data_IF_994265272285
#
_entry.id   IF_994265272285
#
_cell.length_a   1.000
_cell.length_b   1.000
_cell.length_c   1.000
_cell.angle_alpha   90.00
_cell.angle_beta   90.00
_cell.angle_gamma   90.00
#
_symmetry.space_group_name_H-M   'P 1'
#
loop_
_entity.id
_entity.type
_entity.pdbx_description
1 polymer ?
#
# COMPACT_ATOMS: atom_id res chain seq x y z
N UNK A 1 29.68 -1.41 12.00
CA UNK A 1 28.50 -0.59 11.27
C UNK A 1 27.15 -0.29 12.18
N UNK A 2 27.02 0.60 12.40
CA UNK A 2 25.97 0.81 13.50
C UNK A 2 24.40 0.06 12.66
N UNK A 3 23.25 -0.18 13.50
CA UNK A 3 21.79 -0.50 12.87
C UNK A 3 21.59 0.63 11.97
N UNK A 4 21.50 1.81 11.97
CA UNK A 4 20.89 2.74 11.55
C UNK A 4 21.78 3.01 9.86
N UNK A 5 22.89 2.90 9.90
CA UNK A 5 24.10 2.74 9.00
C UNK A 5 23.58 2.26 7.83
N UNK A 6 23.43 0.27 8.72
CA UNK A 6 22.66 -0.67 7.85
C UNK A 6 21.19 -0.18 7.33
N UNK A 7 20.75 0.44 7.56
CA UNK A 7 19.32 0.29 6.94
C UNK A 7 19.15 1.46 6.42
N UNK A 8 20.08 2.30 6.65
CA UNK A 8 20.02 3.40 5.00
C UNK A 8 20.87 2.72 3.83
N UNK A 9 21.71 2.22 4.36
CA UNK A 9 22.62 1.41 3.03
C UNK A 9 21.78 0.40 2.90
N UNK A 10 20.89 -0.76 3.26
CA UNK A 10 19.35 -1.51 2.50
C UNK A 10 19.27 -0.50 1.55
N UNK A 11 18.23 0.31 2.13
CA UNK A 11 17.56 1.31 1.72
C UNK A 11 17.88 1.89 0.12
N UNK A 12 19.39 2.68 0.04
CA UNK A 12 19.97 2.97 -0.90
C UNK A 12 19.84 1.80 -1.79
N UNK A 13 20.67 0.75 -1.58
CA UNK A 13 20.95 -0.35 -2.21
C UNK A 13 19.37 -1.25 -3.18
N UNK A 14 18.17 -0.81 -2.21
CA UNK A 14 16.71 -1.13 -3.01
C UNK A 14 16.85 -0.17 -3.96
N UNK A 15 16.87 1.45 -3.40
CA UNK A 15 16.51 2.46 -4.64
C UNK A 15 17.50 2.20 -5.80
N UNK A 16 18.33 2.33 -6.08
CA UNK A 16 19.43 1.56 -6.60
C UNK A 16 18.97 0.49 -7.91
N UNK A 17 18.11 -0.63 -7.62
CA UNK A 17 17.27 -1.71 -7.90
C UNK A 17 16.22 -1.24 -8.41
N UNK A 18 15.74 -0.75 -8.01
CA UNK A 18 14.13 -0.31 -8.00
C UNK A 18 14.16 1.32 -8.57
N UNK A 19 14.69 2.27 -9.38
CA UNK A 19 14.48 3.50 -9.28
C UNK A 19 12.57 3.99 -9.93
N UNK A 20 12.18 3.33 -10.63
CA UNK A 20 10.81 3.71 -10.89
C UNK A 20 10.03 2.86 -9.82
N UNK A 21 10.41 2.92 -8.62
CA UNK A 21 9.56 2.19 -7.26
C UNK A 21 8.39 3.14 -6.79
N UNK A 22 6.90 2.88 -7.31
CA UNK A 22 5.63 3.39 -6.78
C UNK A 22 4.69 2.41 -6.64
N UNK A 23 3.35 3.56 -6.65
CA UNK A 23 2.14 2.57 -6.51
C UNK A 23 1.61 2.41 -8.33
N UNK A 24 1.28 0.66 -7.99
CA UNK A 24 0.78 0.49 -9.55
C UNK A 24 -0.64 0.30 -9.71
N UNK A 25 -1.15 1.27 -8.83
CA UNK A 25 -2.42 1.98 -8.96
C UNK A 25 -2.68 3.05 -9.85
N UNK A 26 -3.20 3.04 -10.91
CA UNK A 26 -3.62 4.14 -12.27
C UNK A 26 -4.64 5.44 -11.56
N UNK A 27 -4.38 6.76 -11.74
CA UNK A 27 -5.40 7.60 -10.63
C UNK A 27 -4.46 9.22 -11.44
N UNK A 28 -5.34 9.83 -11.39
CA UNK A 28 -5.20 11.27 -11.91
C UNK A 28 -4.86 11.97 -10.96
N UNK A 29 -5.83 11.95 -9.31
CA UNK A 29 -6.54 12.58 -8.63
C UNK A 29 -6.45 11.98 -7.13
N UNK A 30 -6.46 12.41 -5.80
CA UNK A 30 -6.84 11.84 -4.50
C UNK A 30 -8.51 11.00 -4.64
N UNK A 31 -8.91 11.58 -5.17
CA UNK A 31 -10.36 10.89 -5.17
C UNK A 31 -10.44 9.34 -6.19
N UNK A 32 -9.64 9.66 -6.96
CA UNK A 32 -9.16 8.20 -8.08
C UNK A 32 -8.74 7.38 -7.21
N UNK A 33 -7.31 8.19 -6.63
CA UNK A 33 -6.74 7.02 -5.66
C UNK A 33 -7.40 6.29 -4.54
N UNK A 34 -8.31 6.89 -4.06
CA UNK A 34 -8.97 6.63 -2.86
C UNK A 34 -9.79 5.41 -3.29
N UNK A 35 -10.67 5.53 -4.05
CA UNK A 35 -11.58 5.02 -4.68
C UNK A 35 -10.72 3.17 -5.19
N UNK A 36 -9.34 3.67 -5.84
CA UNK A 36 -8.61 2.17 -6.51
C UNK A 36 -7.90 1.99 -5.44
N UNK A 37 -7.21 2.72 -4.29
CA UNK A 37 -7.13 1.87 -2.92
C UNK A 37 -8.03 0.95 -2.21
N UNK A 38 -8.80 1.48 -2.25
CA UNK A 38 -10.47 0.41 -1.77
C UNK A 38 -10.47 -0.69 -2.58
N UNK A 39 -11.35 -0.53 -3.78
CA UNK A 39 -11.01 -1.82 -4.88
C UNK A 39 -10.05 -2.86 -4.76
N UNK A 40 -8.67 -1.92 -4.35
CA UNK A 40 -7.65 -3.34 -4.60
C UNK A 40 -7.54 -4.35 -2.99
N UNK A 41 -8.38 -3.98 -2.11
CA UNK A 41 -8.27 -4.94 -1.24
C UNK A 41 -9.22 -6.43 -1.63
N UNK A 42 -7.75 -7.48 -1.18
CA UNK A 42 -8.21 -8.98 -1.97
C UNK A 42 -8.51 -8.32 -3.32
N UNK A 43 -7.72 -8.20 -4.04
CA UNK A 43 -7.94 -8.05 -5.89
C UNK A 43 -6.54 -7.05 -5.83
N UNK A 44 -6.00 -8.02 -6.84
CA UNK A 44 -4.56 -7.64 -7.84
C UNK A 44 -4.88 -6.00 -8.58
N UNK A 45 -3.89 -5.14 -8.39
CA UNK A 45 -3.53 -3.89 -8.77
C UNK A 45 -4.08 -4.01 -10.90
N UNK A 46 -3.46 -5.14 -10.81
CA UNK A 46 -4.06 -4.90 -12.66
C UNK A 46 -5.52 -4.91 -12.93
N UNK A 47 -6.37 -5.77 -11.96
CA UNK A 47 -7.79 -6.46 -11.89
C UNK A 47 -8.13 -4.94 -11.49
N UNK A 48 -7.86 -3.74 -10.67
CA UNK A 48 -8.44 -2.80 -10.52
C UNK A 48 -8.42 -1.45 -11.55
N UNK A 49 -7.44 -1.57 -12.18
CA UNK A 49 -6.83 -0.33 -13.08
C UNK A 49 -7.47 -0.91 -14.27
N UNK A 50 -7.96 -2.21 -14.51
CA UNK A 50 -8.53 -3.04 -15.77
C UNK A 50 -10.93 -2.11 -15.35
N UNK A 51 -10.92 -1.90 -14.35
CA UNK A 51 -12.30 -0.96 -14.33
C UNK A 51 -12.59 -0.46 -13.91
N UNK A 52 -11.06 0.42 -13.01
CA UNK A 52 -11.83 1.65 -12.73
C UNK A 52 -11.32 2.79 -14.11
N UNK A 53 -11.07 3.39 -15.21
CA UNK A 53 -11.54 4.06 -16.14
C UNK A 53 -12.69 4.45 -16.79
N UNK A 54 -13.82 2.42 -16.91
CA UNK A 54 -14.97 2.76 -16.74
C UNK A 54 -15.51 3.67 -15.81
N UNK A 55 -15.28 3.31 -14.57
CA UNK A 55 -16.30 3.70 -12.84
C UNK A 55 -15.56 5.47 -12.99
N UNK A 56 -14.31 5.78 -13.61
CA UNK A 56 -14.27 7.28 -13.60
C UNK A 56 -14.29 7.95 -14.79
N UNK A 57 -14.84 7.26 -15.58
CA UNK A 57 -15.58 7.97 -17.23
C UNK A 57 -17.18 8.38 -16.45
N UNK A 58 -17.60 8.05 -15.60
CA UNK A 58 -19.19 7.74 -15.39
C UNK A 58 -19.44 8.36 -14.28
N UNK A 59 -18.18 8.46 -13.07
CA UNK A 59 -18.57 8.86 -11.85
C UNK A 59 -17.08 9.84 -11.65
N UNK A 60 -16.88 11.24 -11.89
CA UNK A 60 -15.61 11.80 -11.86
C UNK A 60 -15.26 12.30 -10.80
N UNK A 61 -15.95 12.14 -9.89
CA UNK A 61 -15.75 12.80 -8.39
C UNK A 61 -16.51 12.38 -7.15
N UNK A 62 -16.23 12.70 -5.87
CA UNK A 62 -17.49 12.01 -4.92
C UNK A 62 -18.88 12.36 -5.16
N UNK A 63 -19.05 13.55 -5.33
CA UNK A 63 -20.44 14.13 -5.57
C UNK A 63 -21.13 13.27 -6.64
N UNK A 64 -21.07 12.99 -7.79
CA UNK A 64 -21.23 12.40 -8.98
C UNK A 64 -21.20 10.85 -7.94
N UNK A 65 -20.69 10.39 -7.52
CA UNK A 65 -20.54 8.42 -7.05
C UNK A 65 -21.62 8.44 -5.70
N UNK A 66 -21.82 9.93 -4.82
CA UNK A 66 -22.42 9.95 -4.11
C UNK A 66 -24.12 9.66 -4.35
N UNK A 67 -24.31 10.19 -5.99
CA UNK A 67 -26.01 10.10 -6.09
C UNK A 67 -25.92 8.89 -6.89
N UNK A 68 -25.08 7.61 -6.90
CA UNK A 68 -24.89 6.46 -7.96
C UNK A 68 -26.12 5.57 -6.76
N UNK A 69 -26.72 4.80 -7.65
CA UNK A 69 -27.11 3.47 -6.85
C UNK A 69 -26.21 2.39 -6.48
N UNK A 70 -26.19 1.20 -5.67
CA UNK A 70 -25.82 0.22 -5.53
C UNK A 70 -25.53 -0.80 -7.09
N UNK A 71 -26.43 -0.71 -7.46
CA UNK A 71 -26.65 -1.47 -8.93
C UNK A 71 -26.14 -0.47 -9.72
N UNK A 72 -26.30 0.53 -10.36
CA UNK A 72 -25.07 1.25 -10.86
C UNK A 72 -23.58 0.72 -11.07
N UNK A 73 -23.31 0.22 -9.54
CA UNK A 73 -21.84 0.77 -9.20
C UNK A 73 -21.72 -0.96 -9.78
N UNK A 74 -22.25 -1.68 -9.53
CA UNK A 74 -21.86 -3.31 -9.54
C UNK A 74 -21.20 -3.83 -10.93
N UNK A 75 -22.24 -3.28 -11.83
CA UNK A 75 -21.90 -3.73 -13.41
C UNK A 75 -20.79 -3.41 -13.80
N UNK A 76 -19.98 -2.29 -13.33
CA UNK A 76 -18.69 -1.57 -13.53
C UNK A 76 -17.35 -2.55 -13.01
N UNK A 77 -18.04 -2.85 -11.59
CA UNK A 77 -16.96 -3.57 -10.58
C UNK A 77 -16.84 -4.89 -10.76
N UNK A 78 -17.90 -5.81 -11.38
CA UNK A 78 -18.52 -7.22 -10.67
C UNK A 78 -17.25 -8.01 -11.49
N UNK A 79 -16.02 -7.53 -11.88
CA UNK A 79 -15.38 -8.96 -12.39
C UNK A 79 -13.56 -8.42 -10.98
N UNK A 80 -13.75 -7.85 -10.44
CA UNK A 80 -13.24 -8.20 -9.16
C UNK A 80 -13.61 -8.89 -7.70
N UNK A 81 -13.45 -9.16 -7.07
CA UNK A 81 -13.63 -9.70 -5.52
C UNK A 81 -14.42 -8.90 -4.76
N UNK A 82 -15.33 -9.39 -4.27
CA UNK A 82 -16.62 -8.57 -2.91
C UNK A 82 -16.78 -7.58 -3.19
N UNK A 83 -17.36 -7.58 -4.76
CA UNK A 83 -17.92 -6.48 -5.24
C UNK A 83 -19.07 -5.85 -4.71
N UNK A 84 -19.94 -6.52 -3.87
CA UNK A 84 -21.16 -6.31 -3.46
C UNK A 84 -20.44 -4.97 -2.09
N UNK A 85 -19.78 -5.33 -1.44
CA UNK A 85 -19.06 -4.39 -0.36
C UNK A 85 -18.46 -3.74 -1.05
N UNK A 86 -17.67 -3.77 -1.93
CA UNK A 86 -16.93 -2.77 -2.59
C UNK A 86 -17.55 -1.52 -3.17
N UNK A 87 -19.02 -1.73 -3.73
CA UNK A 87 -20.22 -1.01 -4.12
C UNK A 87 -20.51 -0.12 -2.84
N UNK A 88 -21.27 -0.88 -2.13
CA UNK A 88 -21.55 -0.47 -0.90
C UNK A 88 -20.79 0.89 -0.12
N UNK A 89 -19.49 0.25 0.28
CA UNK A 89 -18.34 0.79 0.59
C UNK A 89 -18.09 2.49 -0.22
N UNK A 90 -18.28 2.24 -1.37
CA UNK A 90 -17.21 2.85 -2.12
C UNK A 90 -18.92 4.23 -2.46
N UNK A 91 -20.18 3.85 -2.23
CA UNK A 91 -20.86 4.82 -2.11
C UNK A 91 -21.61 5.34 -0.65
N UNK A 92 -21.25 4.73 0.37
CA UNK A 92 -20.99 5.40 1.86
C UNK A 92 -19.70 5.82 2.01
N UNK A 93 -18.33 5.91 1.50
CA UNK A 93 -17.53 6.92 1.33
C UNK A 93 -17.75 8.13 0.85
N UNK A 94 -18.48 8.39 -0.44
CA UNK A 94 -18.64 8.81 -1.12
C UNK A 94 -19.25 10.36 -0.54
N UNK A 95 -20.46 9.28 -0.02
CA UNK A 95 -21.75 9.86 0.47
C UNK A 95 -21.38 11.06 2.04
N UNK A 96 -20.07 10.52 2.81
CA UNK A 96 -19.62 10.78 3.84
C UNK A 96 -18.59 12.32 3.57
N UNK A 97 -17.81 11.83 1.85
CA UNK A 97 -16.63 12.76 1.84
C UNK A 97 -17.81 14.14 1.01
N UNK A 98 -18.94 13.71 0.86
CA UNK A 98 -19.81 15.36 0.51
C UNK A 98 -20.03 16.27 1.87
N UNK A 99 -20.82 15.23 2.35
CA UNK A 99 -21.33 16.21 3.24
C UNK A 99 -20.47 16.29 4.70
N UNK A 100 -19.41 15.34 5.15
CA UNK A 100 -18.69 16.18 6.21
C UNK A 100 -17.67 16.77 5.71
N UNK A 101 -16.92 16.71 4.41
CA UNK A 101 -15.40 17.34 3.80
C UNK A 101 -15.95 18.23 2.45
N UNK A 102 -17.15 18.72 2.37
CA UNK A 102 -17.56 19.46 0.72
C UNK A 102 -16.91 18.56 -0.17
N UNK A 103 -16.77 17.45 -0.47
CA UNK A 103 -16.56 16.82 -1.50
C UNK A 103 -15.17 16.50 -1.53
N UNK A 104 -14.33 17.39 -0.87
CA UNK A 104 -12.87 17.05 -1.02
C UNK A 104 -12.22 15.88 -0.19
N UNK A 105 -11.49 15.09 -0.28
CA UNK A 105 -10.81 13.80 0.00
C UNK A 105 -10.30 14.48 1.54
N UNK A 106 -10.07 13.93 2.66
CA UNK A 106 -9.05 14.50 3.85
C UNK A 106 -7.75 14.28 3.92
N UNK A 107 -7.55 14.83 4.38
CA UNK A 107 -5.86 15.02 4.78
C UNK A 107 -5.03 14.15 5.75
N UNK A 108 -5.93 13.70 6.81
CA UNK A 108 -5.17 13.00 7.68
C UNK A 108 -5.64 12.06 7.92
N UNK A 109 -4.76 10.84 9.04
CA UNK A 109 -5.22 9.48 9.09
C UNK A 109 -6.86 9.59 9.87
N UNK A 110 -6.81 10.35 10.49
CA UNK A 110 -8.11 10.51 11.80
C UNK A 110 -9.28 10.49 10.81
N UNK A 111 -9.70 11.40 9.65
CA UNK A 111 -10.77 11.68 8.98
C UNK A 111 -11.17 10.73 7.87
N UNK A 112 -9.68 10.18 7.15
CA UNK A 112 -9.56 8.85 6.13
C UNK A 112 -9.81 7.99 6.84
N UNK A 113 -9.71 7.49 7.66
CA UNK A 113 -10.33 6.44 8.80
C UNK A 113 -11.63 6.60 9.35
N UNK A 114 -12.07 7.18 9.14
CA UNK A 114 -13.55 7.48 9.26
C UNK A 114 -14.58 7.09 8.24
N UNK A 115 -13.78 6.98 7.44
CA UNK A 115 -14.96 7.14 6.34
C UNK A 115 -15.16 5.88 5.69
N UNK A 116 -16.28 5.45 5.75
CA UNK A 116 -16.72 3.66 5.65
C UNK A 116 -15.82 3.06 4.66
N UNK A 117 -15.15 2.06 5.14
CA UNK A 117 -14.78 1.03 4.53
C UNK A 117 -13.02 1.62 4.41
N UNK A 118 -12.51 2.71 4.73
CA UNK A 118 -11.46 3.05 4.94
C UNK A 118 -10.46 2.56 6.02
N UNK A 119 -9.52 1.74 5.97
CA UNK A 119 -8.89 1.24 7.08
C UNK A 119 -7.24 2.05 7.12
N UNK A 120 -6.82 2.38 8.32
CA UNK A 120 -5.39 2.65 8.30
C UNK A 120 -4.43 2.42 6.96
N UNK A 121 -4.27 1.16 6.70
CA UNK A 121 -3.73 1.03 5.67
C UNK A 121 -3.71 2.03 4.53
N UNK A 122 -5.28 1.89 4.36
CA UNK A 122 -5.79 2.68 2.79
C UNK A 122 -5.28 4.01 3.16
N UNK A 123 -5.76 4.67 3.87
CA UNK A 123 -5.61 6.32 4.74
C UNK A 123 -3.85 6.43 4.72
N UNK A 124 -3.42 5.98 5.01
CA UNK A 124 -1.76 6.07 4.85
C UNK A 124 -1.33 5.67 3.25
N UNK A 125 -1.54 4.86 2.68
CA UNK A 125 -1.15 4.93 1.47
C UNK A 125 -1.65 6.12 0.47
N UNK A 126 -2.91 6.45 0.95
CA UNK A 126 -3.83 7.68 -0.28
C UNK A 126 -2.88 8.94 0.52
N UNK A 127 -2.20 9.17 1.84
CA UNK A 127 -1.86 10.08 2.36
C UNK A 127 -0.34 10.68 1.47
N UNK A 128 0.45 8.99 1.16
CA UNK A 128 1.34 9.04 1.07
C UNK A 128 1.75 9.23 -0.83
N UNK A 129 0.60 8.79 -1.57
CA UNK A 129 0.80 8.45 -3.06
C UNK A 129 -0.12 10.03 -3.57
N UNK A 130 -1.40 10.22 -2.95
CA UNK A 130 -1.57 11.35 -3.70
C UNK A 130 -1.37 13.05 -2.69
N UNK A 131 -1.20 12.74 -1.88
CA UNK A 131 -0.38 14.40 -1.27
C UNK A 131 0.77 14.19 -1.05
N UNK A 132 1.45 13.15 -0.99
CA UNK A 132 2.93 13.67 -0.62
C UNK A 132 3.14 13.40 0.92
N UNK A 133 1.84 13.20 1.73
CA UNK A 133 2.46 13.44 3.54
C UNK A 133 3.15 11.80 3.64
N UNK A 134 3.77 12.07 4.03
CA UNK A 134 5.06 10.93 3.94
C UNK A 134 5.00 10.47 5.21
N UNK A 135 4.98 11.92 6.67
CA UNK A 135 5.39 11.38 7.68
C UNK A 135 4.50 10.55 8.55
N UNK A 136 3.29 10.33 8.26
CA UNK A 136 1.77 9.87 9.15
C UNK A 136 1.99 8.20 9.27
N UNK A 137 3.04 7.64 8.54
CA UNK A 137 2.75 6.15 9.26
C UNK A 137 3.90 5.14 7.97
N UNK A 138 3.67 4.28 8.07
CA UNK A 138 4.35 3.55 6.84
C UNK A 138 3.34 1.98 6.45
N UNK A 139 2.96 2.33 4.87
CA UNK A 139 1.79 1.21 4.61
C UNK A 139 2.37 -0.41 4.84
N UNK A 140 2.08 -1.06 5.44
CA UNK A 140 2.08 -2.59 5.79
C UNK A 140 1.06 -3.40 5.27
N UNK A 141 1.95 -4.07 4.11
CA UNK A 141 1.09 -5.14 3.37
C UNK A 141 1.43 -6.25 3.54
N UNK A 142 1.35 -7.79 3.07
CA UNK A 142 1.96 -8.88 2.81
C UNK A 142 3.61 -8.82 2.45
N UNK A 143 4.03 -7.97 1.35
CA UNK A 143 5.26 -8.25 1.18
C UNK A 143 6.31 -7.17 2.39
N UNK A 144 5.46 -6.07 2.75
CA UNK A 144 6.27 -5.63 4.17
C UNK A 144 6.46 -6.66 5.14
N UNK A 145 5.39 -7.43 5.60
CA UNK A 145 5.15 -8.00 6.58
C UNK A 145 6.75 -9.28 6.58
N UNK A 146 6.88 -9.67 5.10
CA UNK A 146 7.59 -10.86 5.12
C UNK A 146 9.38 -10.55 4.79
N UNK A 147 9.33 -9.65 3.99
CA UNK A 147 10.71 -9.00 3.31
C UNK A 147 11.04 -7.90 5.03
N UNK A 148 10.42 -7.47 5.84
CA UNK A 148 11.16 -6.46 6.71
C UNK A 148 11.42 -7.62 7.92
N UNK A 149 10.44 -8.46 8.29
CA UNK A 149 10.77 -9.95 9.24
C UNK A 149 12.15 -10.46 8.50
N UNK A 150 12.25 -10.97 7.69
CA UNK A 150 13.56 -11.59 7.44
C UNK A 150 14.86 -10.87 7.32
N UNK A 151 14.68 -9.23 6.65
CA UNK A 151 15.56 -8.53 6.94
C UNK A 151 15.76 -8.34 8.56
N UNK A 152 15.47 -8.21 9.30
CA UNK A 152 15.35 -8.35 11.16
C UNK A 152 14.94 -7.12 11.26
N UNK A 153 14.16 -6.14 10.26
CA UNK A 153 13.74 -5.17 10.76
C UNK A 153 12.34 -4.81 11.62
N UNK A 154 11.69 -6.11 11.96
CA UNK A 154 10.69 -6.69 12.82
C UNK A 154 10.73 -8.05 13.06
N UNK A 155 9.90 -7.39 14.31
CA UNK A 155 10.76 -9.45 15.31
C UNK A 155 8.90 -9.97 15.78
N UNK A 156 8.08 -8.53 14.89
CA UNK A 156 6.42 -9.43 15.57
C UNK A 156 5.72 -10.57 14.12
N UNK A 157 5.34 -11.35 14.52
CA UNK A 157 5.07 -12.33 13.22
C UNK A 157 4.09 -11.62 12.47
N UNK A 158 4.12 -12.31 11.28
CA UNK A 158 3.25 -11.71 10.25
C UNK A 158 1.56 -11.79 10.21
N UNK A 159 0.95 -11.23 11.20
CA UNK A 159 -0.15 -11.04 11.73
C UNK A 159 -0.41 -10.08 11.77
N UNK A 160 0.16 -8.83 12.49
CA UNK A 160 -0.38 -7.65 12.91
C UNK A 160 0.50 -6.48 12.54
N UNK A 161 -0.34 -5.80 11.02
CA UNK A 161 0.58 -4.85 10.37
C UNK A 161 0.79 -3.75 11.45
N UNK A 162 -0.14 -3.23 12.63
CA UNK A 162 -0.36 -2.03 13.07
C UNK A 162 0.81 -2.27 14.45
N UNK A 163 1.35 -3.42 14.65
CA UNK A 163 2.76 -3.15 15.34
C UNK A 163 3.88 -3.52 14.54
N UNK A 164 4.17 -4.07 13.47
CA UNK A 164 4.74 -4.21 12.83
C UNK A 164 5.11 -2.71 11.91
N UNK A 165 4.44 -2.20 11.37
CA UNK A 165 4.28 -0.56 11.19
C UNK A 165 5.15 0.31 12.28
N UNK A 166 4.60 0.08 13.62
CA UNK A 166 5.17 0.43 14.53
C UNK A 166 6.62 0.43 14.86
N UNK A 167 7.20 -0.66 14.78
CA UNK A 167 8.23 -1.45 14.64
C UNK A 167 9.58 -0.52 13.73
N UNK A 168 8.90 -0.77 12.69
CA UNK A 168 9.45 -0.34 11.20
C UNK A 168 9.78 1.31 11.65
N UNK A 169 8.64 2.12 12.11
CA UNK A 169 8.64 3.49 12.81
C UNK A 169 9.42 3.80 12.99
N UNK A 170 10.18 2.93 14.22
CA UNK A 170 11.24 3.39 15.28
C UNK A 170 12.47 2.89 14.37
N UNK A 171 12.92 1.83 13.05
CA UNK A 171 13.73 1.30 12.32
C UNK A 171 14.26 2.29 11.40
N UNK A 172 13.18 2.37 10.51
CA UNK A 172 13.40 3.21 9.33
C UNK A 172 13.30 4.56 9.55
N UNK A 173 14.30 5.72 8.99
CA UNK A 173 14.27 6.93 8.98
C UNK A 173 13.15 7.56 8.26
N UNK A 174 12.27 8.68 8.85
CA UNK A 174 11.43 9.27 8.42
C UNK A 174 11.15 9.81 6.96
N UNK A 175 12.32 10.38 6.49
CA UNK A 175 12.29 10.43 5.14
C UNK A 175 12.04 9.45 4.01
N UNK A 176 12.38 8.17 4.65
CA UNK A 176 12.31 7.15 3.94
C UNK A 176 10.86 6.46 3.78
N UNK A 177 10.12 6.68 4.50
CA UNK A 177 8.28 6.27 5.04
C UNK A 177 7.50 6.50 3.71
N UNK A 178 7.83 7.43 2.64
CA UNK A 178 6.89 7.40 1.72
C UNK A 178 7.51 6.51 0.61
N UNK A 179 8.52 5.74 0.49
CA UNK A 179 8.58 5.32 -0.57
C UNK A 179 9.42 3.35 0.04
N UNK A 180 9.30 3.49 1.22
CA UNK A 180 10.05 2.19 1.39
C UNK A 180 8.77 1.15 0.98
N UNK A 181 7.58 1.29 1.17
CA UNK A 181 6.91 0.15 0.78
C UNK A 181 6.64 -0.02 -0.47
N UNK A 182 6.82 0.90 -1.58
CA UNK A 182 7.05 0.20 -2.91
C UNK A 182 8.30 -0.65 -2.87
N UNK A 183 9.70 0.41 -2.88
CA UNK A 183 10.71 -0.84 -2.26
C UNK A 183 10.84 -2.00 -2.28
N UNK A 184 10.29 -1.99 -1.05
CA UNK A 184 10.33 -3.48 -0.17
C UNK A 184 9.06 -4.70 -1.27
N UNK A 185 7.60 -4.14 -1.61
CA UNK A 185 6.97 -4.73 -2.59
C UNK A 185 7.65 -5.26 -3.62
N UNK A 186 8.15 -4.41 -4.94
CA UNK A 186 9.17 -4.64 -5.42
C UNK A 186 10.74 -5.49 -5.60
N UNK A 187 10.96 -5.77 -4.29
CA UNK A 187 11.87 -6.54 -4.16
C UNK A 187 11.22 -7.95 -3.83
N UNK A 188 10.35 -7.79 -3.22
CA UNK A 188 9.76 -9.06 -2.72
C UNK A 188 8.95 -9.74 -4.01
N UNK A 189 8.22 -9.32 -4.73
CA UNK A 189 7.87 -9.73 -5.93
C UNK A 189 9.37 -10.14 -6.69
N UNK A 190 10.22 -9.58 -7.00
CA UNK A 190 11.19 -9.86 -8.12
C UNK A 190 12.34 -10.60 -7.57
N UNK A 191 12.28 -10.79 -6.09
CA UNK A 191 13.54 -11.20 -5.67
C UNK A 191 13.18 -12.11 -4.34
N UNK A 192 12.87 -11.41 -3.32
CA UNK A 192 12.13 -12.25 -1.93
C UNK A 192 10.67 -12.99 -1.88
N UNK A 193 10.69 -13.76 -3.25
CA UNK A 193 9.58 -14.07 -2.64
C UNK A 193 8.70 -15.31 -1.94
N UNK A 194 7.65 -15.83 -1.25
CA UNK A 194 7.25 -16.42 -0.04
C UNK A 194 8.03 -17.71 0.01
N UNK A 195 7.79 -18.53 -0.86
CA UNK A 195 8.73 -20.27 -1.11
C UNK A 195 9.98 -20.10 -1.57
N UNK A 196 10.10 -19.65 -2.33
CA UNK A 196 11.80 -19.60 -3.21
C UNK A 196 12.43 -18.22 -3.17
N UNK A 197 12.91 -17.42 -2.17
CA UNK A 197 13.26 -16.32 -2.28
C UNK A 197 14.73 -16.75 -3.46
N UNK A 198 15.18 -16.15 -3.90
CA UNK A 198 16.44 -15.70 -5.30
C UNK A 198 17.53 -14.97 -4.36
N UNK A 199 18.05 -15.34 -3.35
CA UNK A 199 18.81 -14.82 -2.33
C UNK A 199 20.44 -15.28 -3.10
N UNK A 200 20.44 -15.32 -3.93
CA UNK A 200 22.11 -15.52 -5.10
C UNK A 200 22.29 -14.24 -5.80
N UNK A 201 20.97 -13.52 -5.87
CA UNK A 201 20.78 -12.61 -6.88
C UNK A 201 20.11 -11.36 -6.17
N UNK A 202 20.41 -11.91 -4.74
CA UNK A 202 19.57 -10.50 -3.77
C UNK A 202 21.08 -9.34 -3.44
N UNK A 203 20.60 -8.26 -3.73
CA UNK A 203 21.57 -6.84 -3.93
C UNK A 203 21.55 -6.83 -2.03
N UNK A 204 20.44 -7.10 -1.35
CA UNK A 204 20.54 -6.94 0.13
C UNK A 204 21.07 -8.09 0.72
N UNK A 205 21.55 -9.09 -0.11
CA UNK A 205 21.79 -10.51 0.82
C UNK A 205 22.95 -10.61 1.78
N UNK A 206 24.23 -9.87 1.70
CA UNK A 206 25.10 -9.47 2.81
C UNK A 206 24.47 -8.87 4.01
N UNK A 207 22.93 -7.95 4.42
CA UNK A 207 22.69 -7.68 5.24
C UNK A 207 21.66 -8.98 5.71
N UNK A 208 20.96 -9.61 4.94
CA UNK A 208 19.48 -10.75 5.19
C UNK A 208 20.44 -11.17 6.52
N UNK A 209 20.00 -11.38 7.63
CA UNK A 209 19.95 -12.38 8.30
C UNK A 209 19.48 -13.86 8.61
N UNK A 210 18.12 -13.57 7.27
CA UNK A 210 17.50 -15.04 6.73
C UNK A 210 17.71 -15.65 5.53
N UNK A 211 19.03 -15.15 4.95
CA UNK A 211 19.74 -15.54 3.98
C UNK A 211 19.53 -17.24 3.84
N UNK A 212 19.31 -17.90 2.57
CA UNK A 212 19.38 -19.26 2.71
C UNK A 212 20.96 -19.49 2.34
N UNK A 213 22.02 -18.45 1.89
CA UNK A 213 23.54 -18.71 1.47
C UNK A 213 24.38 -19.31 2.91
N UNK A 214 23.47 -18.14 3.66
CA UNK A 214 24.16 -18.38 4.81
C UNK A 214 23.93 -19.90 5.72
N UNK A 215 22.54 -20.24 5.80
CA UNK A 215 22.54 -21.48 6.48
C UNK A 215 23.32 -22.80 5.73
N UNK A 216 24.41 -23.10 4.52
CA UNK A 216 25.19 -23.81 4.10
C UNK A 216 26.51 -23.45 4.75
N UNK A 217 27.08 -22.50 5.53
CA UNK A 217 27.84 -22.79 6.24
C UNK A 217 27.84 -22.93 7.82
N UNK A 218 27.01 -23.53 8.50
CA UNK A 218 27.10 -24.09 9.70
C UNK A 218 26.90 -25.46 9.70
#
# INVERSE_FOLDING_TARGET
MNQQSKVEKIIHDLQLAYPESKTSLNFENPYQLLVSTMLSAQTTDKAVNSVTPNLFKKYTSCEELAKASQEDIIPIIKSIGLYNNKAKNLLEMSKKVVSDFNGEIPHSIKELTSLPGVGRKTATAVLTNAFGITDQGITVDTHMMRVTHRIGWSKTEQKNANKIEKELMAVIPKQYWGIITHLVIDHGRAICSSRNPKCSQCIIENYCPSSVLRSKDQ
#
